data_IF_331363097821
#
_entry.id   IF_331363097821
#
_cell.length_a   1.000
_cell.length_b   1.000
_cell.length_c   1.000
_cell.angle_alpha   90.00
_cell.angle_beta   90.00
_cell.angle_gamma   90.00
#
_symmetry.space_group_name_H-M   'P 1'
#
loop_
_entity.id
_entity.type
_entity.pdbx_description
1 polymer ?
#
# COMPACT_ATOMS: atom_id res chain seq x y z
N UNK A 1 2.98 -14.56 -23.98
CA UNK A 1 3.44 -14.01 -22.76
C UNK A 1 2.97 -12.43 -23.18
N UNK A 2 2.73 -11.64 -24.53
CA UNK A 2 2.06 -10.54 -24.49
C UNK A 2 0.62 -9.95 -23.96
N UNK A 3 -0.04 -11.37 -23.71
CA UNK A 3 -1.37 -11.29 -23.04
C UNK A 3 -1.74 -11.06 -22.01
N UNK A 4 -0.29 -11.73 -21.31
CA UNK A 4 -0.38 -11.77 -19.63
C UNK A 4 0.58 -10.50 -18.86
N UNK A 5 1.16 -9.46 -19.83
CA UNK A 5 1.36 -8.44 -19.42
C UNK A 5 0.18 -7.31 -19.81
N UNK A 6 -0.62 -7.24 -20.52
CA UNK A 6 -1.83 -6.93 -20.82
C UNK A 6 -2.66 -6.52 -19.96
N UNK A 7 -2.71 -8.11 -19.26
CA UNK A 7 -3.88 -8.28 -18.47
C UNK A 7 -3.09 -8.06 -16.53
N UNK A 8 -2.08 -8.09 -16.76
CA UNK A 8 -1.19 -7.29 -15.39
C UNK A 8 -1.23 -5.55 -15.68
N UNK A 9 -1.26 -4.88 -16.73
CA UNK A 9 -0.98 -3.90 -16.95
C UNK A 9 -2.78 -3.26 -16.40
N UNK A 10 -3.52 -3.76 -17.28
CA UNK A 10 -5.01 -3.41 -16.90
C UNK A 10 -5.62 -3.55 -15.30
N UNK A 11 -4.74 -4.69 -14.48
CA UNK A 11 -4.94 -4.95 -13.06
C UNK A 11 -4.25 -3.83 -12.37
N UNK A 12 -3.19 -3.37 -12.76
CA UNK A 12 -2.43 -2.16 -12.28
C UNK A 12 -3.26 -0.68 -12.65
N UNK A 13 -3.75 -0.65 -13.16
CA UNK A 13 -4.49 0.89 -13.67
C UNK A 13 -5.93 0.49 -13.01
N UNK A 14 -6.62 -0.41 -13.14
CA UNK A 14 -7.66 -0.16 -12.29
C UNK A 14 -7.83 -0.26 -10.61
N UNK A 15 -5.94 -0.85 -10.04
CA UNK A 15 -5.95 -0.56 -8.46
C UNK A 15 -6.02 0.78 -8.40
N UNK A 16 -4.88 1.28 -9.39
CA UNK A 16 -4.61 2.80 -9.10
C UNK A 16 -5.97 3.50 -8.85
N UNK A 17 -6.51 3.56 -10.22
CA UNK A 17 -8.18 4.06 -10.31
C UNK A 17 -8.89 3.84 -9.12
N UNK A 18 -9.15 2.52 -8.64
CA UNK A 18 -10.22 1.98 -7.12
C UNK A 18 -9.59 2.89 -5.99
N UNK A 19 -7.86 3.08 -5.69
CA UNK A 19 -7.36 3.73 -4.96
C UNK A 19 -7.53 5.19 -4.53
N UNK A 20 -7.45 5.47 -6.07
CA UNK A 20 -8.22 7.36 -6.25
C UNK A 20 -9.35 7.50 -6.10
N UNK A 21 -9.92 6.75 -6.17
CA UNK A 21 -11.85 6.66 -5.88
C UNK A 21 -12.14 6.71 -4.35
N UNK A 22 -11.53 5.59 -3.62
CA UNK A 22 -11.72 5.62 -2.51
C UNK A 22 -10.82 6.66 -1.57
N UNK A 23 -9.84 7.08 -1.65
CA UNK A 23 -9.13 7.99 -1.42
C UNK A 23 -9.83 9.43 -1.05
N UNK A 24 -10.61 9.65 -2.03
CA UNK A 24 -10.94 11.01 -2.27
C UNK A 24 -12.59 10.95 -1.89
N UNK A 25 -13.42 9.88 -1.78
CA UNK A 25 -14.64 9.55 -0.60
C UNK A 25 -14.22 9.68 0.78
N UNK A 26 -13.06 8.94 1.22
CA UNK A 26 -12.26 9.53 2.74
C UNK A 26 -12.13 10.31 2.91
N UNK A 27 -11.24 11.35 2.11
CA UNK A 27 -11.22 13.05 1.89
C UNK A 27 -12.39 13.57 2.40
N UNK A 28 -13.22 13.47 1.40
CA UNK A 28 -14.83 14.36 1.32
C UNK A 28 -15.31 13.79 2.86
N UNK A 29 -15.57 12.47 3.41
CA UNK A 29 -16.34 12.56 4.31
C UNK A 29 -15.38 12.54 5.50
N UNK A 30 -14.53 12.75 5.62
CA UNK A 30 -13.25 12.94 7.57
C UNK A 30 -13.35 14.78 7.39
N UNK A 31 -12.70 15.22 5.93
CA UNK A 31 -12.94 16.78 5.85
C UNK A 31 -14.42 17.50 6.53
N UNK A 32 -15.93 16.24 6.00
CA UNK A 32 -16.81 17.04 6.47
C UNK A 32 -17.51 16.53 7.64
N UNK A 33 -16.98 15.42 8.69
CA UNK A 33 -17.39 15.04 9.85
C UNK A 33 -16.22 15.78 10.77
N UNK A 34 -15.39 15.87 10.72
CA UNK A 34 -13.68 16.42 11.42
C UNK A 34 -13.24 17.58 11.34
N UNK A 35 -12.94 18.26 12.37
CA UNK A 35 -12.43 19.57 11.98
C UNK A 35 -10.40 19.38 11.94
N UNK A 36 -10.38 18.25 11.97
CA UNK A 36 -8.66 17.65 11.46
C UNK A 36 -8.68 17.49 10.14
N UNK A 37 -7.21 18.37 9.31
CA UNK A 37 -7.51 17.69 7.94
C UNK A 37 -6.69 16.43 7.55
N UNK A 38 -7.55 16.29 6.53
CA UNK A 38 -8.11 14.46 6.85
C UNK A 38 -6.17 14.33 6.09
N UNK A 39 -5.74 13.44 6.55
CA UNK A 39 -4.17 12.82 6.22
C UNK A 39 -4.97 11.37 5.00
N UNK A 40 -4.47 11.40 3.65
CA UNK A 40 -4.30 10.36 3.04
C UNK A 40 -3.45 9.33 2.98
N UNK A 41 -2.05 9.77 2.81
CA UNK A 41 -0.68 8.99 3.19
C UNK A 41 0.28 9.78 3.71
N UNK A 42 0.76 9.26 5.16
CA UNK A 42 1.67 10.05 5.17
C UNK A 42 3.08 8.89 5.65
N UNK A 43 4.56 9.35 5.39
CA UNK A 43 5.54 8.65 5.55
C UNK A 43 6.21 8.93 6.79
N UNK A 44 6.53 8.32 7.40
CA UNK A 44 7.71 8.93 8.54
C UNK A 44 8.56 7.89 8.81
N UNK A 45 9.50 8.16 10.04
CA UNK A 45 10.72 7.18 10.03
C UNK A 45 10.54 5.48 10.75
N UNK A 46 8.91 6.12 11.31
CA UNK A 46 8.63 4.56 12.12
C UNK A 46 7.51 4.50 11.60
N UNK A 47 6.77 4.97 11.01
CA UNK A 47 5.20 4.14 10.04
C UNK A 47 5.30 4.66 8.69
N UNK A 48 4.00 4.02 7.80
CA UNK A 48 3.39 4.27 6.25
C UNK A 48 2.43 3.85 7.00
N UNK A 49 1.92 5.63 6.59
CA UNK A 49 0.50 5.41 6.55
C UNK A 49 -0.72 5.82 5.43
N UNK A 50 -1.83 5.24 5.37
CA UNK A 50 -2.47 5.54 4.11
C UNK A 50 -3.97 5.66 4.70
N UNK A 51 -4.93 6.47 4.64
CA UNK A 51 -6.54 6.61 5.01
C UNK A 51 -5.88 5.93 6.97
N UNK A 52 -6.86 5.12 7.62
CA UNK A 52 -6.64 4.90 8.39
C UNK A 52 -6.02 4.01 8.71
N UNK A 53 -5.44 3.28 7.85
CA UNK A 53 -4.22 1.91 7.88
C UNK A 53 -2.87 2.81 8.18
N UNK A 54 -2.31 2.21 9.46
CA UNK A 54 -0.91 2.53 9.59
C UNK A 54 -0.08 1.36 9.88
N UNK A 55 1.12 1.18 9.40
CA UNK A 55 1.77 0.09 9.57
C UNK A 55 3.35 0.48 9.51
N UNK A 56 3.61 -0.13 10.73
CA UNK A 56 5.05 -0.14 11.07
C UNK A 56 5.81 -0.68 10.67
N UNK A 57 7.26 0.33 10.10
CA UNK A 57 8.47 -0.15 9.64
C UNK A 57 9.15 -0.97 10.11
N UNK A 58 9.11 -1.46 11.97
CA UNK A 58 9.92 -2.14 12.13
C UNK A 58 8.65 -3.73 11.98
N UNK A 59 7.92 -3.87 11.88
CA UNK A 59 6.41 -5.02 11.48
C UNK A 59 7.17 -5.28 10.14
N UNK A 60 7.32 -4.33 8.96
CA UNK A 60 7.56 -4.85 8.09
C UNK A 60 9.16 -5.28 7.84
N UNK A 61 9.99 -4.84 8.56
CA UNK A 61 11.19 -5.66 8.53
C UNK A 61 11.07 -7.03 9.10
N UNK A 62 10.13 -7.26 10.46
CA UNK A 62 10.41 -8.33 10.80
C UNK A 62 9.66 -9.35 10.00
N UNK A 63 9.02 -9.15 9.12
CA UNK A 63 7.63 -9.24 7.94
C UNK A 63 8.57 -10.16 6.89
N UNK A 64 9.59 -9.26 6.80
CA UNK A 64 10.69 -9.34 5.71
C UNK A 64 11.49 -10.56 5.90
N UNK A 65 12.41 -10.22 7.29
CA UNK A 65 13.52 -11.32 7.75
C UNK A 65 12.43 -12.55 8.20
N UNK A 66 11.36 -12.82 8.41
CA UNK A 66 10.30 -13.94 8.46
C UNK A 66 10.22 -14.74 7.14
N UNK A 67 10.04 -14.15 6.23
CA UNK A 67 9.95 -14.32 4.60
C UNK A 67 10.95 -14.83 4.24
N UNK A 68 12.33 -13.90 4.17
CA UNK A 68 13.52 -14.37 4.09
C UNK A 68 14.21 -15.59 4.55
N UNK A 69 13.86 -16.25 6.13
CA UNK A 69 13.91 -17.37 6.37
C UNK A 69 13.21 -18.73 6.21
N UNK A 70 12.36 -18.51 5.33
CA UNK A 70 11.37 -19.36 5.20
C UNK A 70 11.60 -19.92 3.85
N UNK A 71 11.91 -18.73 2.67
CA UNK A 71 12.08 -18.61 1.27
C UNK A 71 13.71 -19.52 1.22
N UNK A 72 13.63 -20.60 0.28
CA UNK A 72 14.87 -20.73 0.01
C UNK A 72 15.88 -19.90 -0.51
N UNK A 73 17.10 -20.06 0.18
CA UNK A 73 18.30 -19.18 -0.70
C UNK A 73 18.31 -18.49 -2.11
N UNK A 74 17.91 -20.10 -2.93
CA UNK A 74 18.06 -19.65 -3.89
C UNK A 74 16.72 -18.86 -5.22
N UNK A 75 15.74 -18.55 -4.06
CA UNK A 75 14.31 -17.77 -4.70
C UNK A 75 14.83 -16.24 -3.81
N UNK A 76 15.48 -15.85 -3.55
CA UNK A 76 16.06 -14.67 -3.00
C UNK A 76 16.94 -13.85 -4.39
N UNK A 77 17.81 -14.31 -5.12
CA UNK A 77 18.75 -14.21 -6.22
C UNK A 77 18.58 -14.04 -7.81
N UNK A 78 17.15 -13.82 -7.64
CA UNK A 78 16.53 -12.99 -8.99
C UNK A 78 16.55 -11.68 -9.45
#
# INVERSE_FOLDING_TARGET
>A
MKNKMKVVLIFMMSAVTLTVGISLAYYNTCSLAFDTEPVIASVDDDNITFLDFSVSRKELKKIKKDIENILPKESINM
#
